data_IF_543088743213
#
_entry.id   IF_543088743213
#
_cell.length_a   1.000
_cell.length_b   1.000
_cell.length_c   1.000
_cell.angle_alpha   90.00
_cell.angle_beta   90.00
_cell.angle_gamma   90.00
#
_symmetry.space_group_name_H-M   'P 1'
#
loop_
_entity.id
_entity.type
_entity.pdbx_description
1 polymer ?
#
# COMPACT_ATOMS: atom_id res chain seq x y z
N UNK A 1 -15.44 -18.08 -6.65
CA UNK A 1 -14.68 -16.72 -7.15
C UNK A 1 -13.70 -16.61 -6.45
N UNK A 2 -12.07 -15.99 -6.70
CA UNK A 2 -10.76 -16.11 -6.01
C UNK A 2 -10.71 -15.32 -4.94
N UNK A 3 -10.42 -16.07 -3.92
CA UNK A 3 -10.39 -15.16 -2.49
C UNK A 3 -9.22 -14.84 -1.87
N UNK A 4 -8.02 -15.81 -2.03
CA UNK A 4 -6.91 -15.29 -1.38
C UNK A 4 -6.30 -13.81 -1.84
N UNK A 5 -5.71 -13.26 -0.40
CA UNK A 5 -5.29 -12.20 -1.08
C UNK A 5 -3.75 -12.11 -0.31
N UNK A 6 -2.70 -12.07 -0.80
CA UNK A 6 -1.17 -11.91 -1.05
C UNK A 6 -0.63 -11.01 -0.28
N UNK A 7 -0.20 -10.42 1.14
CA UNK A 7 0.27 -9.88 1.80
C UNK A 7 1.93 -9.92 2.35
N UNK A 8 2.58 -8.46 2.34
CA UNK A 8 4.09 -8.79 2.72
C UNK A 8 4.32 -8.78 4.12
N UNK A 9 5.08 -9.85 4.35
CA UNK A 9 5.74 -9.75 5.68
C UNK A 9 6.56 -8.19 5.54
N UNK A 10 6.61 -7.46 7.61
CA UNK A 10 7.12 -6.17 7.39
C UNK A 10 5.69 -5.47 7.03
N UNK A 11 4.70 -5.52 7.27
CA UNK A 11 3.42 -4.78 6.76
C UNK A 11 2.54 -4.22 7.51
N UNK A 12 1.92 -3.12 7.54
CA UNK A 12 0.69 -3.02 8.24
C UNK A 12 -0.58 -2.49 7.57
N UNK A 13 -1.87 -3.02 7.59
CA UNK A 13 -3.00 -2.58 7.13
C UNK A 13 -4.24 -2.88 8.59
N UNK A 14 -4.21 -2.47 9.33
CA UNK A 14 -5.23 -2.53 10.17
C UNK A 14 -5.13 -3.30 11.17
N UNK A 15 -6.08 -3.06 12.02
CA UNK A 15 -6.57 -3.86 13.58
C UNK A 15 -8.12 -4.30 13.38
N UNK A 16 -9.03 -4.63 12.37
CA UNK A 16 -9.91 -5.22 11.94
C UNK A 16 -9.95 -6.95 11.97
N UNK A 17 -10.70 -7.36 12.09
CA UNK A 17 -10.06 -9.17 11.91
C UNK A 17 -9.28 -9.23 10.54
N UNK A 18 -10.21 -8.84 9.51
CA UNK A 18 -9.18 -9.55 8.20
C UNK A 18 -7.89 -8.33 8.15
N UNK A 19 -8.02 -6.96 8.38
CA UNK A 19 -6.64 -6.27 8.20
C UNK A 19 -6.13 -6.32 9.13
N UNK A 20 -5.81 -7.06 9.95
CA UNK A 20 -4.88 -7.12 11.54
C UNK A 20 -3.92 -8.88 10.67
N UNK A 21 -4.79 -9.57 10.19
CA UNK A 21 -4.72 -11.01 9.32
C UNK A 21 -4.06 -10.40 8.16
N UNK A 22 -3.92 -9.31 7.19
CA UNK A 22 -3.45 -9.24 6.25
C UNK A 22 -1.86 -8.31 6.64
N UNK A 23 -1.36 -8.28 8.33
CA UNK A 23 -0.70 -7.16 8.87
C UNK A 23 0.38 -8.36 9.19
N UNK A 24 1.54 -8.12 8.05
CA UNK A 24 2.81 -8.93 8.39
C UNK A 24 4.01 -8.72 9.42
N UNK A 25 3.36 -8.51 10.13
CA UNK A 25 3.99 -8.11 11.75
C UNK A 25 3.75 -8.74 13.04
N UNK A 26 4.16 -9.03 14.20
CA UNK A 26 4.05 -9.58 15.53
C UNK A 26 2.81 -9.18 15.94
N UNK A 27 2.20 -8.50 15.66
CA UNK A 27 0.60 -8.22 16.41
C UNK A 27 -0.30 -8.87 15.86
N UNK A 28 -0.73 -9.37 14.66
CA UNK A 28 -1.11 -10.31 14.01
C UNK A 28 -1.08 -12.14 14.82
N UNK A 29 -0.09 -12.16 15.33
CA UNK A 29 -0.28 -13.58 16.18
C UNK A 29 -1.20 -13.76 16.86
N UNK A 30 -1.46 -12.53 18.03
CA UNK A 30 -2.98 -12.75 18.96
C UNK A 30 -4.03 -12.93 18.44
N UNK A 31 -4.59 -12.59 16.74
CA UNK A 31 -5.40 -12.64 16.41
C UNK A 31 -6.10 -13.69 14.74
N UNK A 32 -4.57 -14.41 15.30
CA UNK A 32 -4.37 -15.36 13.67
C UNK A 32 -5.19 -16.47 14.60
N UNK A 33 -6.48 -16.42 14.26
CA UNK A 33 -7.41 -17.71 14.87
C UNK A 33 -7.17 -19.05 13.79
N UNK A 34 -6.62 -18.27 13.08
CA UNK A 34 -6.64 -19.30 11.20
C UNK A 34 -6.84 -18.49 10.53
N UNK A 35 -7.11 -18.15 9.48
CA UNK A 35 -7.51 -17.62 8.57
C UNK A 35 -7.35 -18.75 7.14
N UNK A 36 -8.75 -18.57 5.97
CA UNK A 36 -8.29 -19.56 4.93
C UNK A 36 -7.62 -18.91 3.88
N UNK A 37 -7.20 -17.52 3.83
CA UNK A 37 -7.22 -16.70 2.37
C UNK A 37 -6.32 -15.55 2.30
N UNK A 38 -5.12 -15.70 3.70
CA UNK A 38 -4.76 -14.69 3.41
C UNK A 38 -3.10 -15.35 3.04
N UNK A 39 -2.10 -15.05 2.72
CA UNK A 39 -0.67 -15.36 2.36
C UNK A 39 -0.04 -14.82 2.48
N UNK A 40 1.17 -14.31 3.22
CA UNK A 40 2.80 -14.06 3.33
C UNK A 40 3.38 -14.08 2.46
N UNK A 41 3.84 -13.21 2.07
CA UNK A 41 5.41 -13.09 1.50
C UNK A 41 6.19 -12.52 1.58
N UNK A 42 7.88 -12.81 1.76
CA UNK A 42 9.01 -11.75 2.23
C UNK A 42 8.71 -10.79 0.76
N UNK A 43 9.13 -9.46 0.55
CA UNK A 43 9.21 -8.64 -0.10
C UNK A 43 11.08 -7.77 0.46
N UNK A 44 11.12 -7.14 -0.87
CA UNK A 44 12.50 -6.24 -0.50
C UNK A 44 13.17 -5.87 0.79
N UNK A 45 13.93 -5.28 1.09
CA UNK A 45 14.93 -5.13 2.17
C UNK A 45 16.28 -5.28 2.18
N UNK A 46 16.94 -4.36 1.41
CA UNK A 46 18.45 -4.63 0.84
C UNK A 46 19.30 -5.21 2.32
N UNK A 47 19.08 -3.69 3.24
CA UNK A 47 19.61 -4.11 4.50
C UNK A 47 19.77 -5.14 5.09
N UNK A 48 18.39 -5.71 5.20
CA UNK A 48 18.28 -7.27 5.40
C UNK A 48 18.10 -8.14 4.90
N UNK A 49 18.27 -8.47 3.40
CA UNK A 49 17.87 -9.17 2.13
C UNK A 49 18.17 -10.44 2.73
N UNK A 50 16.27 -10.78 2.58
CA UNK A 50 15.99 -12.32 2.44
C UNK A 50 16.47 -13.30 1.16
N UNK A 51 17.28 -12.59 0.64
CA UNK A 51 17.33 -13.02 -1.05
C UNK A 51 18.71 -13.17 -1.38
N UNK A 52 19.81 -12.83 -0.52
CA UNK A 52 21.31 -12.74 -0.15
C UNK A 52 21.38 -11.79 -1.20
N UNK A 53 20.98 -11.10 -1.24
CA UNK A 53 21.38 -9.36 -2.77
C UNK A 53 22.57 -8.66 -1.89
N UNK A 54 23.62 -8.27 -2.98
CA UNK A 54 24.09 -7.20 -2.32
C UNK A 54 24.06 -5.85 -3.36
N UNK A 55 22.92 -5.61 -4.45
CA UNK A 55 22.65 -4.72 -5.03
C UNK A 55 20.86 -4.72 -4.69
N UNK A 56 20.22 -3.46 -5.42
CA UNK A 56 19.04 -2.82 -4.98
C UNK A 56 18.51 -3.27 -6.53
N UNK A 57 19.02 -4.06 -7.45
CA UNK A 57 18.84 -4.77 -8.80
C UNK A 57 18.69 -6.14 -8.59
N UNK A 58 19.39 -6.95 -7.94
CA UNK A 58 19.13 -7.99 -7.41
C UNK A 58 18.51 -8.17 -6.37
N UNK A 59 17.96 -7.56 -5.42
CA UNK A 59 16.91 -7.37 -4.55
C UNK A 59 15.47 -7.40 -5.30
N UNK A 60 15.44 -6.25 -6.03
CA UNK A 60 14.15 -6.25 -6.56
C UNK A 60 14.10 -7.50 -8.18
N UNK A 61 15.10 -8.34 -8.24
CA UNK A 61 14.42 -9.29 -9.28
C UNK A 61 14.49 -10.70 -8.09
N UNK A 62 14.79 -10.89 -7.01
CA UNK A 62 14.86 -11.85 -6.47
C UNK A 62 13.14 -11.95 -5.92
N UNK A 63 13.03 -10.16 -5.24
CA UNK A 63 11.84 -10.75 -4.56
C UNK A 63 10.53 -10.74 -5.70
N UNK A 64 10.97 -10.06 -6.57
CA UNK A 64 9.90 -10.47 -7.83
C UNK A 64 9.51 -12.26 -8.43
N UNK A 65 11.06 -12.74 -8.68
CA UNK A 65 10.89 -13.95 -8.44
C UNK A 65 10.47 -15.22 -7.44
N UNK A 66 10.57 -14.45 -5.94
CA UNK A 66 10.05 -15.11 -4.68
C UNK A 66 8.49 -14.89 -5.09
N UNK A 67 7.95 -13.60 -5.22
CA UNK A 67 6.61 -13.73 -5.13
C UNK A 67 5.82 -14.19 -6.43
N UNK A 68 6.64 -14.28 -7.94
CA UNK A 68 6.10 -15.08 -8.68
C UNK A 68 6.17 -16.64 -8.72
N UNK A 69 6.95 -17.10 -7.52
CA UNK A 69 7.21 -18.59 -7.50
C UNK A 69 5.69 -18.61 -5.94
N UNK A 70 5.74 -17.79 -5.67
CA UNK A 70 4.41 -17.97 -4.27
C UNK A 70 3.59 -17.85 -5.18
N UNK A 71 2.78 -17.17 -6.16
CA UNK A 71 1.91 -16.80 -7.00
C UNK A 71 1.41 -18.40 -7.68
N UNK A 72 2.46 -19.06 -7.86
CA UNK A 72 2.45 -20.82 -9.29
C UNK A 72 2.15 -21.66 -7.60
N UNK A 73 2.73 -21.20 -6.71
CA UNK A 73 2.31 -22.35 -5.78
C UNK A 73 1.13 -21.97 -4.94
N UNK A 74 0.57 -21.14 -4.93
CA UNK A 74 -0.57 -21.04 -4.20
C UNK A 74 -1.80 -21.58 -4.99
N UNK A 75 -1.66 -21.42 -6.34
CA UNK A 75 -2.50 -21.19 -7.63
C UNK A 75 -3.00 -19.79 -7.85
N UNK A 76 -2.73 -19.56 -9.44
CA UNK A 76 -2.79 -18.06 -9.31
C UNK A 76 -4.28 -17.76 -9.31
N UNK A 77 -5.01 -19.02 -10.28
CA UNK A 77 -6.41 -19.05 -10.01
C UNK A 77 -7.43 -19.03 -8.67
N UNK A 78 -6.71 -18.95 -7.63
CA UNK A 78 -7.41 -19.21 -6.42
C UNK A 78 -7.00 -17.76 -5.55
N UNK A 79 -6.33 -16.68 -6.13
CA UNK A 79 -5.60 -15.43 -6.03
C UNK A 79 -6.20 -14.37 -6.56
N UNK A 80 -7.30 -13.44 -5.45
CA UNK A 80 -7.68 -12.02 -5.62
C UNK A 80 -6.98 -11.02 -5.80
N UNK A 81 -5.82 -10.58 -4.79
CA UNK A 81 -5.97 -9.53 -4.81
C UNK A 81 -3.80 -9.31 -4.29
N UNK A 82 -3.47 -8.90 -4.42
CA UNK A 82 -1.68 -8.42 -3.86
C UNK A 82 -2.19 -7.17 -2.82
N UNK A 83 -1.53 -7.10 -2.02
CA UNK A 83 -1.66 -5.28 -1.41
C UNK A 83 -0.87 -5.15 -0.59
N UNK A 84 -0.09 -4.33 -1.15
CA UNK A 84 1.15 -3.45 -0.42
C UNK A 84 1.35 -1.77 -0.04
N UNK A 85 1.69 -1.77 0.77
CA UNK A 85 2.22 -0.29 1.20
C UNK A 85 3.00 0.30 0.14
N UNK A 86 2.44 1.20 -0.79
CA UNK A 86 3.78 1.74 -1.25
C UNK A 86 5.19 2.38 -0.89
N UNK A 87 5.35 2.70 0.40
CA UNK A 87 6.26 2.49 1.02
C UNK A 87 6.02 2.73 2.63
N UNK A 88 6.16 1.32 2.98
CA UNK A 88 5.97 0.29 4.32
C UNK A 88 6.36 1.32 5.48
N UNK A 89 5.21 1.66 5.83
CA UNK A 89 5.75 2.51 7.36
C UNK A 89 5.67 2.53 8.60
N UNK A 90 5.19 1.78 9.10
CA UNK A 90 5.21 1.00 10.78
C UNK A 90 6.27 0.01 10.97
N UNK A 91 6.28 -0.86 9.78
CA UNK A 91 7.95 -1.83 9.70
C UNK A 91 9.06 -1.06 9.44
N UNK A 92 9.00 -0.21 9.84
CA UNK A 92 10.53 0.85 9.45
C UNK A 92 10.85 1.61 8.23
N UNK A 93 10.10 2.51 7.38
CA UNK A 93 10.61 2.67 6.49
C UNK A 93 11.44 2.15 5.48
N UNK A 94 10.66 1.32 4.55
CA UNK A 94 11.46 0.48 3.69
C UNK A 94 11.03 0.77 2.35
N UNK A 95 11.69 1.88 1.80
CA UNK A 95 11.33 2.20 0.43
C UNK A 95 12.04 0.93 -0.60
N UNK A 96 10.61 0.78 -1.31
CA UNK A 96 10.81 -0.49 -2.43
C UNK A 96 12.18 -0.24 -3.32
N UNK A 97 12.93 -0.80 -3.71
CA UNK A 97 14.14 -0.78 -4.46
C UNK A 97 13.27 -0.16 -6.47
N UNK A 98 14.20 0.28 -6.98
CA UNK A 98 13.72 0.77 -8.40
C UNK A 98 12.79 -0.97 -9.51
N UNK A 99 12.44 -0.50 -10.16
CA UNK A 99 11.31 -1.67 -10.77
C UNK A 99 10.71 -2.90 -10.32
N UNK A 100 10.55 -3.00 -8.43
CA UNK A 100 9.92 -3.97 -7.78
C UNK A 100 8.60 -3.70 -7.75
N UNK A 101 7.79 -2.72 -7.72
CA UNK A 101 6.58 -2.10 -7.68
C UNK A 101 6.07 -2.33 -9.12
N UNK A 102 7.16 -1.63 -9.95
CA UNK A 102 6.34 -1.87 -11.61
C UNK A 102 6.39 -3.46 -11.81
N UNK A 103 7.13 -4.01 -11.74
CA UNK A 103 7.19 -5.76 -11.43
C UNK A 103 5.95 -6.14 -10.39
N UNK A 104 5.43 -5.93 -9.43
CA UNK A 104 4.46 -6.38 -9.19
C UNK A 104 3.16 -5.96 -10.02
N UNK A 105 2.76 -5.16 -10.64
CA UNK A 105 2.41 -4.54 -11.54
C UNK A 105 1.91 -5.44 -12.33
N UNK A 106 3.16 -5.96 -13.17
CA UNK A 106 3.31 -6.66 -14.50
C UNK A 106 2.94 -8.16 -13.95
N UNK A 107 2.96 -8.37 -12.93
CA UNK A 107 2.44 -10.15 -12.30
C UNK A 107 1.36 -10.22 -11.97
N UNK A 108 0.48 -8.86 -11.36
CA UNK A 108 -0.86 -8.56 -11.38
C UNK A 108 -1.72 -8.57 -12.80
N UNK A 109 -1.24 -7.99 -13.65
CA UNK A 109 -1.66 -8.26 -15.31
C UNK A 109 -1.34 -9.76 -15.22
N UNK A 110 -0.29 -10.50 -15.40
CA UNK A 110 -0.10 -11.62 -16.49
C UNK A 110 -0.99 -12.73 -15.48
N UNK A 111 -1.67 -12.74 -14.40
CA UNK A 111 -2.43 -13.29 -13.89
C UNK A 111 -3.77 -13.10 -13.29
N UNK A 112 -3.93 -12.06 -14.04
CA UNK A 112 -5.44 -11.34 -13.40
C UNK A 112 -5.49 -10.88 -12.10
N UNK A 113 -4.71 -10.45 -11.30
CA UNK A 113 -4.97 -10.70 -10.10
C UNK A 113 -5.12 -8.93 -9.47
N UNK A 114 -5.87 -8.18 -8.45
CA UNK A 114 -5.81 -6.87 -8.39
C UNK A 114 -5.37 -6.88 -7.32
N UNK A 115 -4.25 -5.63 -8.11
CA UNK A 115 -3.22 -4.78 -6.81
C UNK A 115 -4.10 -3.61 -6.46
N UNK A 116 -3.86 -3.50 -4.93
CA UNK A 116 -4.22 -2.61 -3.73
C UNK A 116 -2.81 -1.93 -3.63
N UNK A 117 -2.88 -0.51 -3.68
CA UNK A 117 -1.50 0.07 -3.14
C UNK A 117 -2.48 0.74 -1.71
N UNK A 118 -1.95 0.10 -0.48
CA UNK A 118 -2.18 1.16 1.00
C UNK A 118 -1.25 1.91 0.70
N UNK A 119 -1.92 2.95 0.81
CA UNK A 119 -1.31 4.69 0.79
C UNK A 119 -2.07 5.56 2.23
N UNK A 120 -2.33 4.25 3.24
CA UNK A 120 -3.03 5.10 4.20
C UNK A 120 -2.03 5.76 5.29
N UNK A 121 -0.37 5.21 5.18
CA UNK A 121 0.58 6.19 5.24
C UNK A 121 1.40 7.06 5.05
N UNK A 122 1.24 6.51 3.91
CA UNK A 122 2.43 6.85 2.50
C UNK A 122 1.58 8.33 1.67
N UNK A 123 0.37 7.92 1.38
CA UNK A 123 -0.28 9.12 1.05
C UNK A 123 -0.64 10.65 1.14
N UNK A 124 -1.34 11.45 0.36
CA UNK A 124 -1.46 13.02 0.69
C UNK A 124 0.10 13.31 0.96
N UNK A 125 0.72 13.41 -0.31
CA UNK A 125 1.89 14.06 0.60
C UNK A 125 3.70 14.11 0.96
N UNK A 126 3.02 12.64 1.95
CA UNK A 126 4.03 11.93 2.96
C UNK A 126 5.60 12.00 2.44
N UNK A 127 5.54 11.28 0.92
CA UNK A 127 7.20 11.10 0.23
C UNK A 127 6.81 12.33 -0.63
N UNK A 128 6.46 13.71 -0.95
CA UNK A 128 6.73 14.08 -1.97
C UNK A 128 6.05 13.99 -2.84
N UNK A 129 5.14 13.61 -3.05
CA UNK A 129 4.14 13.18 -4.25
C UNK A 129 3.00 12.94 -3.56
N UNK A 130 1.40 13.23 -4.29
CA UNK A 130 0.31 13.28 -3.46
C UNK A 130 -0.44 12.03 -3.13
N UNK A 131 0.23 10.39 -3.95
CA UNK A 131 0.47 9.28 -3.64
C UNK A 131 1.61 8.99 -3.74
N UNK A 132 2.26 8.14 -2.85
CA UNK A 132 3.08 7.44 -2.76
C UNK A 132 3.62 6.76 -4.23
N UNK A 133 2.45 5.59 -4.28
CA UNK A 133 2.91 4.95 -5.74
C UNK A 133 3.10 5.83 -7.33
N UNK A 134 2.85 6.86 -7.14
CA UNK A 134 3.42 8.04 -7.58
C UNK A 134 4.58 8.51 -8.49
N UNK A 135 5.79 7.85 -7.41
CA UNK A 135 7.15 7.25 -7.23
C UNK A 135 7.81 6.32 -8.71
N UNK A 136 6.56 5.21 -8.35
CA UNK A 136 7.03 4.20 -9.31
C UNK A 136 6.01 4.38 -10.83
N UNK A 137 5.24 5.11 -10.88
CA UNK A 137 4.40 5.41 -12.31
C UNK A 137 3.75 3.80 -12.62
N UNK A 138 3.25 3.41 -11.18
CA UNK A 138 2.15 2.42 -11.40
C UNK A 138 0.88 3.06 -10.66
N UNK A 139 -0.20 2.22 -11.44
CA UNK A 139 -1.90 2.61 -11.28
C UNK A 139 -2.16 1.32 -10.49
N UNK A 140 -2.52 0.86 -9.32
CA UNK A 140 -2.93 -0.05 -8.63
C UNK A 140 -4.48 0.26 -9.39
N UNK A 141 -5.51 -0.80 -8.93
CA UNK A 141 -6.86 -1.25 -9.18
C UNK A 141 -7.56 -0.91 -8.07
N UNK A 142 -7.19 -0.74 -6.94
CA UNK A 142 -7.81 -0.33 -5.69
C UNK A 142 -6.77 0.48 -5.27
N UNK A 143 -7.35 1.97 -4.31
CA UNK A 143 -6.21 2.33 -3.57
C UNK A 143 -6.91 3.00 -1.89
N UNK A 144 -5.91 2.48 -0.95
CA UNK A 144 -6.88 2.67 0.04
C UNK A 144 -5.88 3.59 0.99
N UNK A 145 -6.69 4.78 1.71
CA UNK A 145 -6.44 6.25 2.37
C UNK A 145 -7.11 5.97 3.21
N UNK A 146 -6.08 7.04 4.50
CA UNK A 146 -6.91 8.05 5.35
C UNK A 146 -6.06 8.78 6.07
N UNK A 147 -5.77 8.58 7.28
CA UNK A 147 -4.75 9.53 7.86
C UNK A 147 -4.50 11.15 7.18
N UNK A 148 -3.45 11.39 6.73
CA UNK A 148 -3.21 12.52 5.70
C UNK A 148 -4.26 13.13 4.84
N UNK A 149 -5.39 12.33 4.20
CA UNK A 149 -6.96 13.13 3.47
C UNK A 149 -7.21 14.28 4.37
N UNK A 150 -7.22 14.21 5.68
CA UNK A 150 -7.89 15.29 6.53
C UNK A 150 -7.39 15.97 7.61
N UNK A 151 -5.19 15.50 7.50
CA UNK A 151 -4.33 15.53 8.41
C UNK A 151 -5.25 15.24 9.66
N UNK A 152 -5.91 14.07 10.00
CA UNK A 152 -6.25 13.72 11.35
C UNK A 152 -7.49 14.51 11.68
N UNK A 153 -8.10 15.63 11.35
CA UNK A 153 -8.83 16.12 11.81
C UNK A 153 -10.07 15.26 12.15
N UNK A 154 -10.60 14.54 11.52
CA UNK A 154 -11.91 14.08 12.34
C UNK A 154 -11.79 12.42 11.11
N UNK A 155 -11.94 11.74 11.96
CA UNK A 155 -12.12 9.95 11.33
C UNK A 155 -12.61 9.82 9.73
N UNK A 156 -11.76 9.99 8.92
CA UNK A 156 -12.30 9.72 7.56
C UNK A 156 -11.25 8.43 6.88
N UNK A 157 -11.50 7.49 6.14
CA UNK A 157 -10.79 6.54 5.65
C UNK A 157 -11.66 6.13 4.27
N UNK A 158 -11.10 5.34 2.82
CA UNK A 158 -11.83 5.26 1.96
C UNK A 158 -10.73 4.79 1.07
N UNK A 159 -11.91 3.98 -0.25
CA UNK A 159 -10.81 3.13 -1.32
C UNK A 159 -11.30 3.96 -2.41
N UNK A 160 -10.25 4.77 -3.12
CA UNK A 160 -10.33 4.49 -4.21
C UNK A 160 -10.24 3.43 -5.55
N UNK A 161 -11.16 3.27 -6.19
CA UNK A 161 -11.66 2.27 -6.68
C UNK A 161 -11.60 2.75 -8.70
N UNK A 162 -10.77 1.75 -9.47
CA UNK A 162 -10.24 2.13 -10.49
C UNK A 162 -11.82 1.65 -11.54
N UNK A 163 -12.01 2.41 -12.77
CA UNK A 163 -13.30 2.10 -13.12
C UNK A 163 -13.89 0.81 -14.13
N UNK A 164 -12.97 -0.07 -13.91
CA UNK A 164 -13.51 -1.19 -14.37
C UNK A 164 -14.36 -2.25 -13.29
N UNK A 165 -13.74 -1.80 -12.15
CA UNK A 165 -14.06 -2.46 -10.70
C UNK A 165 -15.36 -1.96 -10.37
N UNK A 166 -15.32 -0.52 -10.38
CA UNK A 166 -16.85 0.32 -9.69
C UNK A 166 -17.91 -0.22 -10.76
N UNK A 167 -17.49 -0.28 -12.11
CA UNK A 167 -18.44 -1.00 -13.42
C UNK A 167 -19.76 -2.18 -12.85
N UNK A 168 -18.58 -2.95 -11.78
CA UNK A 168 -19.81 -4.36 -11.85
C UNK A 168 -20.37 -3.42 -10.77
N UNK A 169 -20.42 -2.76 -10.40
CA UNK A 169 -21.58 -2.11 -8.81
C UNK A 169 -22.40 -1.15 -9.75
N UNK A 170 -22.28 -0.86 -10.88
CA UNK A 170 -23.21 -0.36 -11.63
C UNK A 170 -24.64 -1.56 -11.80
N UNK A 171 -24.21 -2.73 -11.53
CA UNK A 171 -25.02 -4.28 -12.17
C UNK A 171 -25.28 -4.71 -11.04
N UNK A 172 -24.60 -4.74 -10.42
CA UNK A 172 -24.59 -5.18 -8.62
C UNK A 172 -24.41 -4.50 -7.46
N UNK A 173 -25.35 -4.40 -6.53
CA UNK A 173 -25.35 -3.40 -5.31
C UNK A 173 -24.21 -4.65 -4.43
N UNK A 174 -23.47 -3.40 -4.20
CA UNK A 174 -22.19 -3.65 -3.31
C UNK A 174 -22.98 -4.12 -1.93
N UNK A 175 -22.74 -5.49 -1.35
CA UNK A 175 -23.56 -5.65 0.02
C UNK A 175 -22.88 -5.41 0.95
N UNK A 176 -22.54 -4.11 1.27
CA UNK A 176 -21.19 -3.58 2.57
C UNK A 176 -21.58 -2.17 2.76
N UNK A 177 -21.55 -1.75 3.74
CA UNK A 177 -21.98 -0.10 4.03
C UNK A 177 -21.86 0.00 5.87
N UNK A 178 -21.07 1.01 6.03
CA UNK A 178 -21.12 1.69 6.93
C UNK A 178 -21.94 3.18 7.40
N UNK A 179 -22.67 2.98 8.81
CA UNK A 179 -23.68 3.92 9.48
C UNK A 179 -22.60 6.12 8.78
N UNK A 180 -21.59 5.86 8.83
CA UNK A 180 -20.65 7.40 8.76
C UNK A 180 -20.11 7.07 7.84
N UNK A 181 -20.50 6.26 6.28
CA UNK A 181 -20.00 6.05 5.03
C UNK A 181 -20.01 7.50 4.46
N UNK A 182 -19.40 8.13 4.11
CA UNK A 182 -19.52 9.62 3.53
C UNK A 182 -19.99 10.62 4.56
N UNK A 183 -19.21 10.34 5.12
CA UNK A 183 -20.01 11.72 6.99
C UNK A 183 -19.30 12.84 6.00
N UNK A 184 -20.90 13.85 6.26
CA UNK A 184 -20.18 15.21 5.47
C UNK A 184 -18.82 16.11 6.41
N UNK A 185 -19.05 15.96 7.47
CA UNK A 185 -18.18 16.73 7.60
C UNK A 185 -16.82 16.19 7.84
N UNK A 186 -16.80 14.87 7.62
CA UNK A 186 -15.28 14.49 7.29
C UNK A 186 -14.71 14.42 6.06
N UNK A 187 -15.87 14.56 5.16
CA UNK A 187 -15.43 15.37 3.89
C UNK A 187 -15.25 16.22 3.74
N UNK A 188 -16.34 17.26 4.37
CA UNK A 188 -15.44 18.80 4.08
C UNK A 188 -14.76 18.93 5.08
N UNK A 189 -14.29 18.66 5.70
CA UNK A 189 -12.64 18.55 6.37
C UNK A 189 -11.27 17.99 5.10
N UNK A 190 -11.69 17.02 4.50
CA UNK A 190 -11.07 16.79 3.81
C UNK A 190 -10.80 18.02 2.12
N UNK A 191 -11.75 17.90 1.82
CA UNK A 191 -11.80 18.86 0.89
C UNK A 191 -11.06 20.39 1.30
N UNK A 192 -11.16 20.83 2.31
CA UNK A 192 -10.45 21.70 2.90
C UNK A 192 -9.03 21.42 3.30
N UNK A 193 -8.67 20.54 3.77
CA UNK A 193 -7.25 20.14 3.88
C UNK A 193 -6.87 19.84 2.57
N UNK A 194 -7.09 19.31 1.66
CA UNK A 194 -6.32 19.32 0.47
C UNK A 194 -6.16 20.20 -0.80
N UNK A 195 -6.83 21.44 -0.46
CA UNK A 195 -7.21 23.04 -1.02
C UNK A 195 -5.86 23.13 -0.16
N UNK A 196 -5.57 23.67 1.14
CA UNK A 196 -4.78 23.87 1.93
C UNK A 196 -3.98 23.67 1.55
N UNK A 197 -2.88 21.92 1.58
CA UNK A 197 -2.25 21.69 1.01
C UNK A 197 -2.02 22.32 -0.55
N UNK A 198 -2.44 22.01 -1.23
CA UNK A 198 -2.25 22.47 -2.25
C UNK A 198 -1.97 24.10 -2.67
N UNK A 199 -2.72 24.70 -2.02
CA UNK A 199 -2.68 26.69 -1.61
C UNK A 199 -1.47 27.12 -1.21
N UNK A 200 -0.99 25.96 0.28
CA UNK A 200 0.32 26.55 0.60
C UNK A 200 1.63 25.74 -0.18
N UNK A 201 1.54 24.73 -1.10
CA UNK A 201 2.45 23.95 -1.41
C UNK A 201 3.22 22.92 -1.09
N UNK A 202 1.98 22.27 -0.14
CA UNK A 202 2.98 21.85 1.00
C UNK A 202 3.32 20.03 0.37
N UNK A 203 2.90 19.60 -0.71
CA UNK A 203 3.50 18.16 -1.09
C UNK A 203 5.02 18.73 -1.66
N UNK A 204 4.93 19.29 -2.28
CA UNK A 204 6.53 20.48 -2.98
C UNK A 204 7.41 20.75 -1.81
N UNK A 205 6.82 21.42 -0.64
CA UNK A 205 7.78 21.18 0.52
C UNK A 205 8.12 20.27 1.33
N UNK A 206 7.53 19.25 1.43
CA UNK A 206 7.80 17.94 1.79
C UNK A 206 8.92 17.37 1.13
N UNK A 207 8.77 17.25 -0.36
CA UNK A 207 9.50 17.02 -1.39
C UNK A 207 11.05 17.43 -1.13
N UNK A 208 10.99 19.00 -0.78
CA UNK A 208 11.92 19.88 -0.41
C UNK A 208 12.55 19.53 0.69
N UNK A 209 12.23 19.63 2.11
CA UNK A 209 12.50 19.24 2.91
C UNK A 209 13.05 18.09 2.84
N UNK A 210 12.31 17.09 2.32
CA UNK A 210 12.93 15.22 2.59
C UNK A 210 14.14 15.54 1.79
N UNK A 211 14.11 16.08 0.62
CA UNK A 211 15.74 16.08 -0.39
C UNK A 211 17.18 17.05 0.28
N UNK A 212 16.55 18.37 0.65
CA UNK A 212 17.46 19.26 0.96
C UNK A 212 17.91 19.50 2.63
N UNK A 213 17.07 18.84 3.62
CA UNK A 213 17.60 19.20 4.59
C UNK A 213 17.66 17.73 5.61
N UNK A 214 16.44 16.49 5.56
CA UNK A 214 16.10 15.46 6.27
C UNK A 214 17.67 14.32 5.85
N UNK A 215 17.44 14.28 4.55
CA UNK A 215 18.39 13.13 4.07
C UNK A 215 19.79 13.83 3.94
N UNK A 216 20.13 14.90 3.54
CA UNK A 216 21.54 15.10 4.49
C UNK A 216 22.25 14.99 5.53
N UNK A 217 21.42 15.59 6.40
CA UNK A 217 21.53 15.45 7.96
C UNK A 217 21.26 13.98 8.47
N UNK A 218 20.60 12.56 7.98
CA UNK A 218 20.66 11.70 8.04
C UNK A 218 21.23 11.11 7.85
N UNK A 219 22.06 11.28 6.32
CA UNK A 219 23.85 10.76 6.08
C UNK A 219 24.81 10.84 6.88
N UNK A 220 24.69 12.40 7.98
CA UNK A 220 26.53 12.85 8.23
C UNK A 220 25.78 11.64 9.84
N UNK A 221 24.67 11.36 10.18
CA UNK A 221 24.85 10.62 11.37
C UNK A 221 25.14 8.88 11.17
N UNK A 222 24.85 8.79 10.38
CA UNK A 222 25.34 7.00 9.57
C UNK A 222 26.72 6.84 9.66
#
# INVERSE_FOLDING_TARGET
GRYKVLARYRSYHGGTETAINLTGDPRRWPNDHGNAGIVHFFGPFLYRSQFHATTEAEESERALTHLRDTIRMEGPSTIAAIILESIPGTAGIMVPPPGYIAGVRELCDEYGIIFIADEVMAGFGRSGKWFSINHFDVTPDLLTFAKGVNSGYVPLGGVAISPAISETFAHRAYPGGLTYSGHPLATAAAVATINAMADEGIVENAARIGSEVLAPALKDLA
#
